data_IF_267495591803
#
_entry.id   IF_267495591803
#
_cell.length_a   1.000
_cell.length_b   1.000
_cell.length_c   1.000
_cell.angle_alpha   90.00
_cell.angle_beta   90.00
_cell.angle_gamma   90.00
#
_symmetry.space_group_name_H-M   'P 1'
#
loop_
_entity.id
_entity.type
_entity.pdbx_description
1 polymer ?
#
# COMPACT_ATOMS: atom_id res chain seq x y z
N UNK A 1 26.03 71.12 35.69
CA UNK A 1 25.17 71.41 35.09
C UNK A 1 23.66 70.09 35.23
N UNK A 2 22.37 70.81 35.85
CA UNK A 2 21.73 70.20 36.40
C UNK A 2 20.91 69.52 35.65
N UNK A 3 20.48 68.20 35.60
CA UNK A 3 18.23 67.45 35.65
C UNK A 3 18.37 66.48 35.46
N UNK A 4 17.34 65.51 36.16
CA UNK A 4 16.55 64.75 35.60
C UNK A 4 16.42 63.30 36.17
N UNK A 5 15.42 64.10 37.64
CA UNK A 5 14.22 63.62 38.07
C UNK A 5 14.27 62.61 38.97
N UNK A 6 13.59 62.59 40.16
CA UNK A 6 12.75 61.31 41.33
C UNK A 6 11.62 61.03 40.45
N UNK A 7 10.94 59.69 40.68
CA UNK A 7 10.10 59.50 41.44
C UNK A 7 10.08 57.44 41.02
N UNK A 8 9.91 57.32 42.21
CA UNK A 8 8.52 55.64 42.61
C UNK A 8 8.31 54.54 41.66
N UNK A 9 8.59 53.52 42.61
CA UNK A 9 8.16 52.31 42.38
C UNK A 9 8.70 50.81 42.52
N UNK A 10 8.75 50.70 43.57
CA UNK A 10 8.53 49.03 43.93
C UNK A 10 6.86 48.45 43.34
N UNK A 11 7.60 47.74 42.41
CA UNK A 11 6.45 46.75 42.26
C UNK A 11 6.63 45.69 40.96
N UNK A 12 6.78 44.60 41.40
CA UNK A 12 6.21 42.80 41.01
C UNK A 12 6.44 42.73 39.60
N UNK A 13 8.44 42.21 39.77
CA UNK A 13 8.24 41.75 38.11
C UNK A 13 9.17 40.45 38.88
N UNK A 14 8.37 39.40 39.25
CA UNK A 14 8.83 38.38 40.12
C UNK A 14 7.58 37.26 39.32
N UNK A 15 6.21 37.62 39.27
CA UNK A 15 5.15 36.61 39.75
C UNK A 15 4.94 36.02 37.84
N UNK A 16 4.94 37.30 36.87
CA UNK A 16 4.85 36.69 35.80
C UNK A 16 5.55 35.70 34.60
N UNK A 17 6.24 35.48 35.25
CA UNK A 17 7.28 34.40 34.78
C UNK A 17 7.18 33.46 35.09
N UNK A 18 6.24 33.13 36.73
CA UNK A 18 6.08 31.69 36.74
C UNK A 18 4.71 30.87 36.56
N UNK A 19 4.04 31.83 36.09
CA UNK A 19 2.44 31.39 35.56
C UNK A 19 2.46 30.97 34.19
N UNK A 20 3.16 31.72 33.26
CA UNK A 20 3.27 31.08 32.13
C UNK A 20 4.00 29.59 31.68
N UNK A 21 5.22 29.49 33.36
CA UNK A 21 5.36 28.30 33.08
C UNK A 21 4.72 27.07 33.56
N UNK A 22 3.86 27.36 34.05
CA UNK A 22 3.12 26.01 34.49
C UNK A 22 2.07 26.26 33.82
N UNK A 23 1.47 26.97 33.06
CA UNK A 23 0.37 26.93 31.58
C UNK A 23 0.59 25.99 31.12
N UNK A 24 2.31 26.01 30.69
CA UNK A 24 2.83 24.84 29.55
C UNK A 24 2.81 23.90 30.19
N UNK A 25 3.18 23.92 31.00
CA UNK A 25 3.30 21.95 31.82
C UNK A 25 2.06 21.53 32.08
N UNK A 26 0.76 21.97 31.90
CA UNK A 26 -0.06 21.22 31.82
C UNK A 26 -1.06 21.03 30.77
N UNK A 27 -0.43 21.78 29.70
CA UNK A 27 -1.34 21.14 28.67
C UNK A 27 -0.43 20.06 27.75
N UNK A 28 0.75 19.86 28.35
CA UNK A 28 1.36 18.34 28.15
C UNK A 28 1.19 17.39 28.07
N UNK A 29 0.53 17.11 29.69
CA UNK A 29 -0.17 16.15 29.86
C UNK A 29 -1.55 15.41 29.32
N UNK A 30 -2.18 16.80 29.27
CA UNK A 30 -3.66 16.72 29.07
C UNK A 30 -3.25 16.37 27.17
N UNK A 31 -1.76 16.33 26.14
CA UNK A 31 -1.68 16.46 25.01
C UNK A 31 -1.43 14.86 25.18
N UNK A 32 -1.12 14.20 25.96
CA UNK A 32 0.30 13.14 26.06
C UNK A 32 -1.04 12.08 26.25
N UNK A 33 -2.19 12.50 27.27
CA UNK A 33 -3.58 11.99 27.77
C UNK A 33 -4.06 11.40 26.80
N UNK A 34 -4.38 12.62 25.30
CA UNK A 34 -5.15 12.40 24.29
C UNK A 34 -4.56 11.35 23.18
N UNK A 35 -3.45 12.14 23.12
CA UNK A 35 -2.40 10.88 22.36
C UNK A 35 -2.57 9.72 22.69
N UNK A 36 -2.72 9.01 24.33
CA UNK A 36 -2.60 8.20 24.48
C UNK A 36 -3.40 6.89 24.64
N UNK A 37 -4.62 8.11 24.85
CA UNK A 37 -6.06 7.56 24.22
C UNK A 37 -6.33 7.28 22.94
N UNK A 38 -5.76 8.02 22.17
CA UNK A 38 -5.97 7.92 20.47
C UNK A 38 -4.79 6.71 20.35
N UNK A 39 -3.74 6.19 20.86
CA UNK A 39 -3.07 5.39 20.50
C UNK A 39 -3.75 4.24 21.45
N UNK A 40 -4.45 3.49 22.29
CA UNK A 40 -4.87 2.79 22.49
C UNK A 40 -6.25 2.29 21.59
N UNK A 41 -6.79 3.19 21.60
CA UNK A 41 -7.75 2.91 20.48
C UNK A 41 -7.54 2.55 18.85
N UNK A 42 -6.22 2.87 18.60
CA UNK A 42 -5.61 2.18 17.48
C UNK A 42 -4.38 0.92 17.79
N UNK A 43 -4.76 0.72 18.91
CA UNK A 43 -3.50 -0.46 19.40
C UNK A 43 -3.66 -1.95 18.76
N UNK A 44 -4.57 -1.95 18.36
CA UNK A 44 -4.75 -3.58 17.25
C UNK A 44 -4.74 -3.06 15.93
N UNK A 45 -4.44 -2.03 15.33
CA UNK A 45 -4.39 -1.50 13.99
C UNK A 45 -2.98 -1.66 13.80
N UNK A 46 -2.34 -0.46 14.79
CA UNK A 46 -0.83 -0.50 14.57
C UNK A 46 0.37 -1.19 14.33
N UNK A 47 -0.31 -2.77 15.21
CA UNK A 47 0.78 -4.14 14.78
C UNK A 47 0.17 -4.74 13.21
N UNK A 48 -0.83 -4.32 12.92
CA UNK A 48 -0.76 -4.81 11.31
C UNK A 48 -0.51 -3.64 10.35
N UNK A 49 -0.38 -2.81 10.46
CA UNK A 49 0.36 -1.78 9.76
C UNK A 49 1.55 -1.89 9.62
N UNK A 50 2.25 -2.12 10.83
CA UNK A 50 3.79 -2.41 11.04
C UNK A 50 4.59 -3.26 10.19
N UNK A 51 3.40 -4.50 10.15
CA UNK A 51 3.38 -6.16 9.98
C UNK A 51 3.42 -5.81 8.32
N UNK A 52 2.30 -5.00 7.73
CA UNK A 52 2.38 -5.21 6.62
C UNK A 52 3.78 -4.54 5.43
N UNK A 53 3.59 -3.52 6.32
CA UNK A 53 4.79 -2.34 5.76
C UNK A 53 6.25 -3.06 5.78
N UNK A 54 6.54 -3.65 7.18
CA UNK A 54 7.94 -4.75 7.02
C UNK A 54 8.24 -5.76 5.95
N UNK A 55 6.53 -6.48 5.97
CA UNK A 55 6.42 -7.40 4.67
C UNK A 55 6.71 -7.09 3.36
N UNK A 56 6.37 -5.71 3.15
CA UNK A 56 5.66 -4.99 1.87
C UNK A 56 6.90 -4.40 1.52
N UNK A 57 8.25 -4.13 2.36
CA UNK A 57 9.25 -3.60 1.95
C UNK A 57 9.85 -4.81 1.72
N UNK A 58 10.30 -5.64 2.67
CA UNK A 58 10.61 -7.34 2.38
C UNK A 58 10.78 -7.90 1.09
N UNK A 59 9.49 -7.43 0.42
CA UNK A 59 8.74 -8.43 -0.99
C UNK A 59 9.86 -7.93 -1.67
N UNK A 60 9.87 -6.06 -1.44
CA UNK A 60 10.22 -5.28 -2.41
C UNK A 60 11.46 -5.52 -2.94
N UNK A 61 12.14 -5.17 -1.60
CA UNK A 61 13.97 -5.50 -1.62
C UNK A 61 14.51 -7.10 -2.22
N UNK A 62 13.66 -7.99 -1.89
CA UNK A 62 13.87 -9.32 -2.17
C UNK A 62 13.31 -9.89 -3.90
N UNK A 63 12.42 -9.02 -4.38
CA UNK A 63 12.11 -8.90 -5.78
C UNK A 63 13.44 -8.69 -6.49
N UNK A 64 13.53 -7.52 -5.93
CA UNK A 64 14.59 -6.69 -7.05
C UNK A 64 16.06 -7.53 -6.83
N UNK A 65 16.44 -7.78 -5.50
CA UNK A 65 17.32 -8.97 -6.00
C UNK A 65 17.21 -10.36 -6.07
N UNK A 66 15.84 -10.91 -6.37
CA UNK A 66 15.34 -12.09 -7.33
C UNK A 66 15.90 -11.88 -8.96
N UNK A 67 15.26 -10.63 -9.37
CA UNK A 67 15.53 -10.00 -10.77
C UNK A 67 16.71 -9.81 -11.05
N UNK A 68 17.44 -9.28 -10.00
CA UNK A 68 19.31 -9.51 -10.75
C UNK A 68 19.38 -10.33 -11.10
N UNK A 69 19.20 -11.54 -10.13
CA UNK A 69 20.01 -12.98 -10.69
C UNK A 69 19.07 -14.23 -11.30
N UNK A 70 17.59 -13.45 -11.48
CA UNK A 70 16.71 -14.01 -12.77
C UNK A 70 16.05 -13.51 -13.03
N UNK A 71 16.15 -12.93 -14.48
CA UNK A 71 15.60 -11.39 -15.17
C UNK A 71 14.24 -12.07 -15.76
N UNK A 72 13.11 -13.06 -15.13
CA UNK A 72 12.23 -13.33 -15.75
C UNK A 72 11.01 -13.28 -15.05
N UNK A 73 10.55 -11.88 -14.84
CA UNK A 73 9.75 -11.32 -13.87
C UNK A 73 8.27 -12.13 -13.54
N UNK A 74 7.83 -12.66 -14.92
CA UNK A 74 6.49 -13.60 -14.73
C UNK A 74 6.69 -14.82 -14.27
N UNK A 75 7.92 -15.29 -14.35
CA UNK A 75 7.98 -16.45 -13.98
C UNK A 75 8.30 -16.45 -12.03
N UNK A 76 9.05 -15.39 -11.60
CA UNK A 76 8.96 -14.91 -10.65
C UNK A 76 7.95 -15.49 -9.51
N UNK A 77 7.19 -13.73 -10.26
CA UNK A 77 5.71 -13.89 -9.47
C UNK A 77 4.92 -15.20 -9.78
N UNK A 78 4.97 -16.05 -10.46
CA UNK A 78 4.36 -17.86 -10.30
C UNK A 78 4.89 -18.05 -9.30
N UNK A 79 6.74 -18.56 -9.17
CA UNK A 79 7.01 -19.05 -7.86
C UNK A 79 6.78 -18.45 -7.11
N UNK A 80 6.31 -17.28 -6.31
CA UNK A 80 5.67 -16.80 -5.58
C UNK A 80 4.47 -17.21 -5.09
N UNK A 81 3.70 -17.23 -6.27
CA UNK A 81 1.90 -17.65 -5.63
C UNK A 81 2.36 -18.88 -5.92
N UNK A 82 3.00 -19.99 -6.27
CA UNK A 82 3.40 -21.25 -5.95
C UNK A 82 3.52 -21.90 -4.82
N UNK A 83 4.87 -21.03 -4.09
CA UNK A 83 5.21 -21.07 -2.95
C UNK A 83 4.24 -20.10 -1.63
N UNK A 84 3.43 -19.47 -1.67
CA UNK A 84 2.64 -18.96 -1.32
C UNK A 84 1.55 -19.44 -0.70
N UNK A 85 1.01 -20.29 -1.98
CA UNK A 85 0.05 -21.44 -1.84
C UNK A 85 0.41 -22.74 -1.08
N UNK A 86 1.28 -23.08 -1.26
CA UNK A 86 2.24 -24.57 -0.25
C UNK A 86 2.41 -24.42 1.10
N UNK A 87 3.18 -22.81 1.26
CA UNK A 87 3.09 -22.62 2.47
C UNK A 87 1.61 -22.99 3.03
N UNK A 88 0.74 -22.27 2.78
CA UNK A 88 -0.78 -22.27 3.34
C UNK A 88 -1.47 -23.39 3.10
N UNK A 89 -1.06 -24.22 2.29
CA UNK A 89 -1.48 -25.64 2.09
C UNK A 89 -0.90 -26.22 3.19
N UNK A 90 0.61 -26.33 3.51
CA UNK A 90 1.01 -27.45 4.56
C UNK A 90 0.69 -26.72 5.38
N UNK A 91 0.51 -25.77 6.01
CA UNK A 91 0.35 -25.02 7.72
C UNK A 91 -1.11 -25.34 7.94
N UNK A 92 -1.86 -25.53 6.84
CA UNK A 92 -3.22 -25.90 6.63
C UNK A 92 -3.46 -27.59 7.73
N UNK A 93 -2.42 -28.31 6.70
CA UNK A 93 -2.39 -29.94 6.91
C UNK A 93 -1.90 -29.92 7.81
N UNK A 94 -0.74 -29.13 8.57
CA UNK A 94 -0.49 -29.39 10.18
C UNK A 94 -1.21 -28.55 11.00
N UNK A 95 -2.28 -28.15 10.97
CA UNK A 95 -3.50 -27.62 11.31
C UNK A 95 -3.23 -26.37 12.05
N UNK A 96 -2.02 -25.55 11.78
CA UNK A 96 -1.53 -24.24 11.90
C UNK A 96 -3.09 -23.43 12.15
N UNK A 97 -3.53 -23.25 10.69
CA UNK A 97 -4.11 -22.31 9.81
C UNK A 97 -5.31 -22.73 9.15
N UNK A 98 -6.51 -22.06 9.51
CA UNK A 98 -8.20 -22.94 9.06
C UNK A 98 -7.89 -21.94 7.58
N UNK A 99 -7.62 -22.72 6.72
CA UNK A 99 -7.79 -22.72 4.97
C UNK A 99 -8.41 -23.55 4.65
N UNK A 100 -9.81 -23.54 3.79
CA UNK A 100 -11.30 -24.64 3.51
C UNK A 100 -10.28 -24.83 2.20
N UNK A 101 -10.34 -26.45 2.01
CA UNK A 101 -10.15 -27.09 0.64
C UNK A 101 -10.21 -25.88 -0.27
N UNK A 102 -9.75 -26.42 -2.07
CA UNK A 102 -10.24 -25.63 -2.87
C UNK A 102 -11.17 -26.27 -3.53
N UNK A 103 -12.60 -25.85 -3.49
CA UNK A 103 -14.00 -26.17 -4.18
C UNK A 103 -14.01 -25.05 -5.70
N UNK A 104 -14.58 -26.56 -6.51
CA UNK A 104 -15.12 -25.70 -7.51
C UNK A 104 -15.86 -24.63 -7.70
N UNK A 105 -16.86 -24.45 -6.85
CA UNK A 105 -18.13 -23.43 -6.47
C UNK A 105 -17.33 -22.55 -5.76
N UNK A 106 -16.60 -22.02 -4.98
CA UNK A 106 -16.01 -21.12 -3.85
C UNK A 106 -15.24 -20.97 -5.31
N UNK A 107 -14.31 -21.32 -5.44
CA UNK A 107 -13.19 -20.96 -6.66
C UNK A 107 -13.79 -20.01 -7.89
N UNK A 108 -14.94 -20.47 -8.44
CA UNK A 108 -16.10 -20.01 -9.24
C UNK A 108 -16.96 -18.71 -9.05
N UNK A 109 -17.03 -18.32 -7.88
CA UNK A 109 -17.35 -17.27 -6.98
C UNK A 109 -16.35 -16.53 -6.37
N UNK A 110 -14.99 -16.55 -6.48
CA UNK A 110 -13.60 -15.70 -6.35
C UNK A 110 -12.89 -15.49 -7.44
N UNK A 111 -12.74 -15.94 -8.37
CA UNK A 111 -11.64 -15.94 -9.53
C UNK A 111 -11.51 -14.27 -10.43
N UNK A 112 -12.74 -13.58 -10.34
CA UNK A 112 -12.37 -12.32 -10.47
C UNK A 112 -11.32 -11.76 -9.81
N UNK A 113 -11.42 -11.81 -8.17
CA UNK A 113 -10.09 -11.42 -7.94
C UNK A 113 -8.79 -11.17 -8.11
N UNK A 114 -8.39 -12.77 -7.83
CA UNK A 114 -6.99 -12.92 -8.39
C UNK A 114 -6.76 -12.38 -9.94
N UNK A 115 -7.59 -12.26 -11.17
CA UNK A 115 -7.42 -12.25 -12.18
C UNK A 115 -7.85 -10.03 -12.54
N UNK A 116 -8.01 -9.88 -11.70
CA UNK A 116 -8.32 -8.51 -11.01
C UNK A 116 -6.82 -8.07 -10.71
N UNK A 117 -6.34 -8.90 -10.26
CA UNK A 117 -4.90 -8.55 -9.55
C UNK A 117 -3.74 -8.65 -10.24
N UNK A 118 -4.12 -9.48 -10.89
CA UNK A 118 -2.70 -9.86 -12.35
C UNK A 118 -2.97 -8.71 -13.09
N UNK A 119 -4.50 -7.95 -13.43
CA UNK A 119 -4.46 -7.37 -14.68
C UNK A 119 -3.52 -5.94 -13.88
N UNK A 120 -3.86 -5.57 -12.87
CA UNK A 120 -3.51 -4.43 -12.31
C UNK A 120 -1.70 -4.82 -12.09
N UNK A 121 -1.27 -5.58 -11.66
CA UNK A 121 0.38 -5.86 -11.67
C UNK A 121 0.92 -5.61 -13.22
N UNK A 122 0.22 -6.13 -14.52
CA UNK A 122 0.79 -6.18 -15.74
C UNK A 122 0.06 -4.91 -16.16
N UNK A 123 -1.00 -4.07 -15.80
CA UNK A 123 -0.98 -2.88 -16.05
C UNK A 123 0.48 -1.61 -15.62
N UNK A 124 1.33 -1.92 -14.30
CA UNK A 124 1.82 -1.45 -13.39
C UNK A 124 3.12 -1.80 -13.96
N UNK A 125 3.47 -3.00 -14.50
CA UNK A 125 4.74 -3.02 -15.50
C UNK A 125 4.70 -2.54 -16.63
N UNK A 126 3.62 -2.26 -17.36
CA UNK A 126 3.60 -1.64 -18.36
C UNK A 126 3.42 0.03 -18.65
N UNK A 127 2.73 0.21 -17.31
CA UNK A 127 3.40 2.03 -16.94
C UNK A 127 4.60 1.80 -16.83
N UNK A 128 5.39 0.94 -15.94
CA UNK A 128 6.64 1.54 -15.47
C UNK A 128 8.03 0.93 -16.77
N UNK A 129 7.30 1.00 -17.81
CA UNK A 129 8.16 0.53 -19.38
C UNK A 129 7.59 1.70 -19.90
N UNK A 130 6.51 2.13 -19.66
CA UNK A 130 6.09 3.67 -20.74
C UNK A 130 6.70 4.70 -19.57
N UNK A 131 6.44 4.85 -18.34
CA UNK A 131 6.50 6.08 -17.53
C UNK A 131 7.73 6.18 -16.49
N UNK A 132 8.08 7.26 -15.86
CA UNK A 132 9.21 7.54 -15.27
C UNK A 132 8.53 6.86 -13.64
N UNK A 133 9.49 6.78 -12.94
CA UNK A 133 9.07 6.17 -11.52
C UNK A 133 8.10 6.99 -10.61
N UNK A 134 9.03 8.58 -10.57
CA UNK A 134 7.90 9.78 -9.74
C UNK A 134 6.86 9.52 -10.61
N UNK A 135 6.59 9.30 -12.05
CA UNK A 135 5.07 9.56 -12.26
C UNK A 135 4.20 8.85 -11.51
N UNK A 136 4.73 7.36 -11.55
CA UNK A 136 4.03 6.27 -11.14
C UNK A 136 3.73 6.36 -9.76
N UNK A 137 4.97 6.86 -8.92
CA UNK A 137 4.79 6.98 -7.58
C UNK A 137 3.56 8.60 -7.55
N UNK A 138 3.21 9.32 -8.07
CA UNK A 138 2.51 10.92 -7.99
C UNK A 138 0.91 9.49 -8.30
N UNK A 139 0.96 8.71 -9.31
CA UNK A 139 -0.24 8.65 -9.54
C UNK A 139 -0.81 7.40 -8.74
N UNK A 140 -0.28 6.67 -7.90
CA UNK A 140 -0.09 5.75 -6.75
C UNK A 140 -0.87 6.71 -5.57
N UNK A 141 -0.24 7.66 -4.99
CA UNK A 141 -0.62 8.64 -4.46
C UNK A 141 -2.18 9.17 -4.38
N UNK A 142 -2.91 9.45 -5.70
CA UNK A 142 -4.20 9.30 -5.87
C UNK A 142 -5.01 8.28 -6.20
N UNK A 143 -4.71 6.86 -5.78
CA UNK A 143 -5.38 5.88 -5.45
C UNK A 143 -5.85 5.79 -4.19
N UNK A 144 -5.68 5.75 -2.85
CA UNK A 144 -6.66 5.80 -1.77
C UNK A 144 -7.35 7.01 -2.35
N UNK A 145 -7.22 7.93 -2.66
CA UNK A 145 -8.41 8.87 -2.81
C UNK A 145 -9.10 8.79 -3.66
N UNK A 146 -9.43 8.30 -4.80
CA UNK A 146 -10.30 7.74 -5.82
C UNK A 146 -11.09 6.65 -4.62
N UNK A 147 -10.26 5.62 -4.39
CA UNK A 147 -10.80 4.53 -3.96
C UNK A 147 -11.16 4.77 -2.11
N UNK A 148 -11.17 5.83 -1.50
CA UNK A 148 -12.24 6.49 -0.58
C UNK A 148 -13.29 7.27 -1.01
N UNK A 149 -13.24 8.00 -1.94
CA UNK A 149 -14.39 8.17 -2.88
C UNK A 149 -15.59 7.36 -3.33
N UNK A 150 -14.76 6.12 -4.16
CA UNK A 150 -15.23 4.79 -4.69
C UNK A 150 -16.26 4.12 -3.35
N UNK A 151 -15.50 4.11 -2.21
CA UNK A 151 -15.85 3.59 -1.29
C UNK A 151 -17.39 4.14 -1.08
N UNK A 152 -17.81 5.69 -0.75
CA UNK A 152 -18.73 6.41 -0.69
C UNK A 152 -19.88 6.25 -1.58
N UNK A 153 -19.80 5.97 -2.53
CA UNK A 153 -20.68 6.12 -3.74
C UNK A 153 -20.68 4.26 -3.99
N UNK A 154 -20.30 3.50 -4.13
CA UNK A 154 -20.44 2.06 -4.13
C UNK A 154 -20.40 1.13 -3.39
N UNK A 155 -20.39 1.46 -1.98
CA UNK A 155 -20.50 0.65 -0.73
C UNK A 155 -21.04 1.64 0.23
N UNK A 156 -22.22 2.35 0.01
CA UNK A 156 -22.73 2.78 0.95
C UNK A 156 -22.22 3.04 2.52
N UNK A 157 -20.27 3.50 2.66
CA UNK A 157 -20.04 3.49 3.43
C UNK A 157 -20.45 5.16 3.95
N UNK A 158 -20.24 5.94 5.36
CA UNK A 158 -19.64 6.68 5.55
C UNK A 158 -18.78 7.99 5.03
N UNK A 159 -18.79 9.06 4.71
CA UNK A 159 -17.65 9.88 4.22
C UNK A 159 -16.82 10.00 5.01
N UNK A 160 -15.41 9.80 4.29
CA UNK A 160 -13.99 10.11 4.84
C UNK A 160 -14.23 11.17 5.65
N UNK A 161 -13.83 11.20 6.93
CA UNK A 161 -13.61 12.48 7.92
C UNK A 161 -12.68 13.69 7.26
N UNK A 162 -13.37 14.59 7.68
CA UNK A 162 -12.41 16.01 7.32
C UNK A 162 -10.90 15.31 7.67
N UNK A 163 -10.34 14.91 8.89
CA UNK A 163 -9.35 14.62 9.37
C UNK A 163 -8.57 13.31 8.09
N UNK A 164 -9.44 12.87 7.59
CA UNK A 164 -8.81 11.59 6.51
C UNK A 164 -8.71 12.46 5.30
N UNK A 165 -9.47 13.49 4.98
CA UNK A 165 -9.43 13.81 3.53
C UNK A 165 -8.05 14.61 3.51
N UNK A 166 -7.85 15.41 4.61
CA UNK A 166 -6.46 16.20 5.01
C UNK A 166 -5.15 15.62 4.74
N UNK A 167 -5.64 13.86 5.50
CA UNK A 167 -4.13 13.28 5.72
C UNK A 167 -4.03 12.46 4.47
N UNK A 168 -4.86 12.29 3.46
CA UNK A 168 -4.78 12.15 1.68
C UNK A 168 -4.26 13.27 0.78
N UNK A 169 -4.75 14.04 1.09
CA UNK A 169 -4.15 15.15 0.34
C UNK A 169 -2.56 15.87 0.79
N UNK A 170 -2.35 15.44 2.00
CA UNK A 170 -0.79 15.86 2.48
C UNK A 170 0.44 14.64 1.81
N UNK A 171 -0.29 13.48 1.54
CA UNK A 171 0.22 12.48 0.92
C UNK A 171 0.54 12.77 -0.79
N UNK A 172 -0.15 13.45 -1.28
CA UNK A 172 -0.32 13.78 -2.74
C UNK A 172 0.62 14.96 -2.63
N UNK A 173 0.56 16.09 -2.17
CA UNK A 173 1.51 16.85 -2.06
C UNK A 173 2.40 16.69 -1.68
N UNK A 174 3.19 15.59 -0.94
CA UNK A 174 4.46 15.20 -0.40
C UNK A 174 5.16 14.59 -1.70
N UNK A 175 4.04 13.71 -2.72
CA UNK A 175 4.46 13.13 -4.00
C UNK A 175 4.55 14.03 -5.24
N UNK A 176 3.98 14.98 -5.01
CA UNK A 176 4.02 16.08 -5.85
C UNK A 176 5.54 17.07 -5.94
N UNK A 177 5.54 17.22 -4.50
CA UNK A 177 7.16 17.99 -4.11
C UNK A 177 8.28 17.09 -4.34
N UNK A 178 8.26 16.06 -3.99
CA UNK A 178 9.37 14.43 -4.29
C UNK A 178 9.42 14.75 -5.83
N UNK A 179 8.27 14.60 -6.37
CA UNK A 179 8.60 14.67 -8.30
C UNK A 179 8.84 15.85 -8.67
N UNK A 180 8.63 16.74 -7.95
CA UNK A 180 9.31 18.12 -8.78
C UNK A 180 10.75 18.35 -8.70
N UNK A 181 11.26 17.84 -7.17
CA UNK A 181 12.51 17.92 -6.71
C UNK A 181 13.44 17.12 -7.66
N UNK A 182 12.61 16.13 -8.10
CA UNK A 182 13.62 14.67 -8.78
C UNK A 182 13.73 15.04 -10.34
N UNK A 183 15.28 14.73 -10.47
CA UNK A 183 15.92 15.54 -12.08
C UNK A 183 15.22 14.84 -13.42
N UNK A 184 14.38 13.85 -13.41
CA UNK A 184 13.59 13.04 -14.07
C UNK A 184 12.38 13.84 -14.63
N UNK A 185 11.68 14.21 -13.81
CA UNK A 185 10.51 15.51 -13.95
C UNK A 185 9.15 14.36 -14.00
N UNK A 186 7.90 14.99 -14.39
CA UNK A 186 6.62 14.13 -15.19
C UNK A 186 6.53 14.27 -16.27
N UNK A 187 6.66 13.33 -17.15
CA UNK A 187 6.37 13.49 -18.16
C UNK A 187 4.98 13.34 -19.36
N UNK A 188 4.71 14.14 -19.81
CA UNK A 188 3.16 14.28 -19.86
C UNK A 188 2.73 13.26 -21.22
N UNK A 189 3.44 12.69 -21.79
CA UNK A 189 3.33 11.82 -23.08
C UNK A 189 2.60 10.43 -22.14
N UNK A 190 2.93 10.54 -21.05
CA UNK A 190 3.21 8.94 -20.17
C UNK A 190 1.11 9.02 -19.47
N UNK A 191 0.90 10.16 -19.54
CA UNK A 191 -0.22 10.49 -18.62
C UNK A 191 -1.52 9.36 -19.08
N UNK A 192 -1.83 9.24 -20.30
CA UNK A 192 -2.54 8.52 -21.09
C UNK A 192 -2.43 6.81 -20.39
N UNK A 193 -1.04 6.11 -20.21
CA UNK A 193 -0.82 4.90 -19.80
C UNK A 193 -0.84 4.65 -18.34
N UNK A 194 -0.44 6.40 -17.49
CA UNK A 194 -0.74 6.20 -16.08
C UNK A 194 -1.98 6.74 -15.50
N UNK A 195 -3.25 7.43 -16.37
CA UNK A 195 -4.63 7.46 -16.19
C UNK A 195 -5.19 5.59 -16.09
N UNK A 196 -4.43 4.69 -16.90
CA UNK A 196 -5.20 3.64 -17.72
C UNK A 196 -4.82 2.57 -15.94
N UNK A 197 -3.59 2.93 -15.65
CA UNK A 197 -3.24 2.22 -14.45
C UNK A 197 -3.87 2.82 -13.39
N UNK A 198 -4.19 3.90 -13.10
CA UNK A 198 -4.81 4.71 -12.23
C UNK A 198 -6.10 3.92 -11.80
N UNK A 199 -7.15 4.03 -13.09
CA UNK A 199 -8.26 3.32 -12.91
C UNK A 199 -8.46 1.72 -12.71
N UNK A 200 -7.36 0.98 -12.84
CA UNK A 200 -7.58 0.03 -13.31
C UNK A 200 -7.22 -0.55 -11.59
N UNK A 201 -6.11 0.22 -11.27
CA UNK A 201 -5.58 -0.16 -9.63
C UNK A 201 -6.84 0.55 -8.51
N UNK A 202 -7.58 1.48 -8.90
CA UNK A 202 -8.40 1.93 -8.47
C UNK A 202 -10.01 0.76 -8.07
N UNK A 203 -9.85 0.56 -9.29
CA UNK A 203 -10.97 -0.71 -9.53
C UNK A 203 -10.37 -1.60 -9.00
N UNK A 204 -9.57 -2.75 -9.43
CA UNK A 204 -8.81 -3.67 -8.15
C UNK A 204 -9.05 -3.19 -6.85
N UNK A 205 -8.48 -2.03 -6.22
CA UNK A 205 -8.51 -2.27 -4.59
C UNK A 205 -10.30 -1.89 -4.11
N UNK A 206 -11.47 -1.67 -5.35
CA UNK A 206 -12.68 -1.65 -4.80
C UNK A 206 -13.74 -2.67 -4.68
N UNK A 207 -13.54 -3.27 -6.31
CA UNK A 207 -13.64 -4.44 -6.46
C UNK A 207 -13.13 -5.96 -5.41
N UNK A 208 -12.18 -6.06 -5.23
CA UNK A 208 -11.01 -6.86 -4.63
C UNK A 208 -12.02 -6.47 -2.73
N UNK A 209 -12.26 -5.80 -2.46
CA UNK A 209 -13.24 -5.25 -0.70
C UNK A 209 -14.70 -5.63 -1.34
N UNK A 210 -15.15 -5.19 -2.20
CA UNK A 210 -16.23 -5.65 -2.46
C UNK A 210 -16.94 -7.07 -2.67
N UNK A 211 -15.79 -8.21 -3.42
CA UNK A 211 -15.98 -9.39 -3.05
C UNK A 211 -16.05 -10.22 -1.48
N UNK A 212 -14.56 -9.59 -1.39
CA UNK A 212 -14.36 -10.08 0.24
C UNK A 212 -15.04 -9.42 1.34
N UNK A 213 -16.27 -8.36 0.81
CA UNK A 213 -17.58 -8.39 2.31
C UNK A 213 -18.84 -9.22 1.19
N UNK A 214 -19.04 -9.41 0.78
CA UNK A 214 -19.84 -10.58 0.20
C UNK A 214 -19.91 -11.78 0.13
N UNK A 215 -18.35 -12.78 0.15
CA UNK A 215 -17.82 -13.89 0.62
C UNK A 215 -17.78 -14.03 1.90
N UNK A 216 -18.10 -14.70 2.73
CA UNK A 216 -18.01 -15.21 3.94
C UNK A 216 -16.41 -16.57 4.04
N UNK A 217 -15.10 -16.03 3.87
CA UNK A 217 -14.22 -16.88 3.75
C UNK A 217 -12.84 -16.34 4.86
N UNK A 218 -12.33 -17.41 5.36
CA UNK A 218 -11.40 -16.92 6.10
C UNK A 218 -10.30 -16.32 5.69
N UNK A 219 -9.81 -15.36 6.13
CA UNK A 219 -8.47 -14.45 5.31
C UNK A 219 -7.08 -15.64 5.10
N UNK A 220 -7.14 -16.89 5.62
CA UNK A 220 -6.12 -17.74 5.23
C UNK A 220 -6.94 -18.36 3.58
N UNK A 221 -7.70 -18.56 4.03
CA UNK A 221 -8.69 -19.42 2.73
C UNK A 221 -8.13 -18.11 1.19
N UNK A 222 -8.52 -16.54 1.98
CA UNK A 222 -8.48 -16.15 0.63
C UNK A 222 -7.17 -15.56 -0.01
N UNK A 223 -6.56 -16.22 1.11
CA UNK A 223 -4.67 -15.72 0.54
C UNK A 223 -4.61 -16.82 -0.36
N UNK A 224 -5.08 -18.57 0.20
CA UNK A 224 -4.89 -19.82 -0.49
C UNK A 224 -5.25 -19.46 -1.93
N UNK A 225 -6.55 -19.44 -1.90
CA UNK A 225 -7.05 -19.03 -2.80
C UNK A 225 -7.15 -17.91 -4.49
N UNK A 226 -6.17 -16.98 -3.70
CA UNK A 226 -5.78 -15.72 -4.51
C UNK A 226 -4.50 -16.04 -5.48
N UNK A 227 -3.80 -16.81 -4.61
CA UNK A 227 -2.75 -17.43 -5.22
C UNK A 227 -2.42 -18.71 -5.81
N UNK A 228 -3.47 -19.19 -5.14
CA UNK A 228 -3.70 -20.76 -6.45
C UNK A 228 -4.56 -20.48 -7.40
N UNK A 229 -5.39 -19.67 -7.64
CA UNK A 229 -6.13 -19.38 -8.60
C UNK A 229 -5.22 -18.54 -9.88
N UNK A 230 -4.54 -17.62 -9.44
CA UNK A 230 -3.41 -16.96 -10.09
C UNK A 230 -2.84 -17.68 -10.83
N UNK A 231 -2.08 -18.94 -10.07
CA UNK A 231 -1.05 -19.47 -11.15
C UNK A 231 -1.89 -20.09 -12.14
N UNK A 232 -3.60 -20.05 -12.59
CA UNK A 232 -4.18 -20.60 -13.47
C UNK A 232 -4.02 -19.55 -14.66
N UNK A 233 -3.92 -18.31 -13.57
CA UNK A 233 -4.34 -16.87 -15.11
C UNK A 233 -3.34 -16.67 -15.01
N UNK A 234 -1.66 -17.18 -14.60
CA UNK A 234 -0.27 -16.89 -15.01
C UNK A 234 0.05 -16.90 -16.48
N UNK A 235 -0.36 -18.28 -17.02
CA UNK A 235 0.13 -18.67 -18.39
C UNK A 235 -0.26 -17.56 -20.08
N UNK A 236 -1.41 -16.71 -20.05
CA UNK A 236 -1.62 -16.00 -20.53
C UNK A 236 -0.63 -14.63 -20.58
N UNK A 237 -0.27 -14.03 -19.37
CA UNK A 237 0.70 -13.14 -19.11
C UNK A 237 2.03 -13.48 -19.30
N UNK A 238 2.58 -14.69 -18.99
CA UNK A 238 3.75 -14.97 -19.93
C UNK A 238 3.65 -14.71 -21.29
N UNK A 239 2.97 -15.06 -22.16
CA UNK A 239 2.81 -14.94 -24.10
C UNK A 239 2.26 -13.53 -24.39
N UNK A 240 1.84 -12.58 -23.56
CA UNK A 240 2.31 -11.43 -23.52
C UNK A 240 3.11 -10.46 -22.88
N UNK A 241 4.15 -11.20 -22.19
CA UNK A 241 5.11 -10.56 -21.78
C UNK A 241 6.61 -11.01 -22.61
N UNK A 242 6.57 -11.50 -23.49
CA UNK A 242 7.54 -11.42 -24.72
C UNK A 242 8.56 -12.77 -24.12
N UNK A 243 8.97 -13.12 -22.53
CA UNK A 243 9.47 -13.57 -21.57
C UNK A 243 9.70 -15.48 -22.37
N UNK A 244 8.60 -16.05 -23.23
CA UNK A 244 8.80 -17.49 -23.54
C UNK A 244 10.31 -17.51 -24.35
N UNK A 245 10.30 -16.74 -24.88
CA UNK A 245 11.55 -16.70 -25.93
C UNK A 245 13.26 -16.43 -25.26
N UNK A 246 13.16 -16.10 -23.82
CA UNK A 246 14.39 -16.21 -23.14
C UNK A 246 13.98 -17.08 -22.42
N UNK A 247 13.12 -18.13 -21.93
CA UNK A 247 12.89 -19.02 -21.05
C UNK A 247 13.27 -20.42 -21.54
N UNK A 248 12.80 -20.43 -23.34
CA UNK A 248 13.99 -21.94 -23.99
C UNK A 248 14.94 -21.80 -24.09
N UNK A 249 15.41 -20.33 -24.22
CA UNK A 249 17.35 -20.38 -24.17
C UNK A 249 17.76 -20.92 -23.04
N UNK A 250 17.21 -20.73 -22.26
CA UNK A 250 17.78 -21.00 -20.24
C UNK A 250 17.29 -22.27 -20.07
N UNK A 251 16.32 -23.07 -20.25
CA UNK A 251 15.90 -24.01 -20.07
C UNK A 251 16.91 -25.17 -21.02
N UNK A 252 17.08 -24.60 -22.31
CA UNK A 252 18.36 -25.42 -22.77
C UNK A 252 19.59 -25.62 -22.35
N UNK A 253 20.10 -24.13 -21.20
CA UNK A 253 21.21 -24.23 -20.81
C UNK A 253 21.09 -24.90 -19.70
N UNK A 254 20.46 -25.20 -18.62
CA UNK A 254 20.51 -25.59 -17.77
C UNK A 254 19.79 -27.41 -18.13
N UNK A 255 19.32 -27.69 -18.99
CA UNK A 255 19.46 -28.92 -19.47
C UNK A 255 20.56 -29.83 -20.10
N UNK A 256 21.80 -28.64 -20.24
CA UNK A 256 23.31 -29.15 -21.03
C UNK A 256 23.95 -29.07 -19.39
N UNK A 257 23.48 -28.62 -18.21
CA UNK A 257 24.62 -28.73 -17.53
C UNK A 257 24.17 -30.89 -16.53
#
# INVERSE_FOLDING_TARGET
MQFGTSHGGLHDDGEHAHEETEANGFLFPQQLGRLTGLVKGYAHVLPMALGYTVCSSMLMVSNKLALSAFPFPSLLMALQFLASATVVRLLTVFGKLDAAPLTWEKARSFWMVPLVFEVAIFANIKLLQAASIETTIVFRTLVPLITSWADYAFMERELPSRRSCLGLLTIVVSAMVYARSSTGGIRVDTWLWAILYLLVLAFEMVYVKHVLNRLPMSTWTRVYYNNALALCFWPPFLLCGSEYAHLGEAAQLLLRL
#
